data_IF_404948349997
#
_entry.id   IF_404948349997
#
_cell.length_a   1.000
_cell.length_b   1.000
_cell.length_c   1.000
_cell.angle_alpha   90.00
_cell.angle_beta   90.00
_cell.angle_gamma   90.00
#
_symmetry.space_group_name_H-M   'P 1'
#
loop_
_entity.id
_entity.type
_entity.pdbx_description
1 polymer ?
#
# COMPACT_ATOMS: atom_id res chain seq x y z
N UNK A 1 -22.90 -5.29 -21.44
CA UNK A 1 -21.90 -6.52 -21.09
C UNK A 1 -20.71 -6.07 -21.20
N UNK A 2 -20.19 -6.75 -22.20
CA UNK A 2 -18.65 -6.71 -22.68
C UNK A 2 -17.71 -5.62 -22.35
N UNK A 3 -18.19 -4.52 -21.68
CA UNK A 3 -17.30 -3.33 -21.71
C UNK A 3 -17.26 -3.34 -20.17
N UNK A 4 -17.91 -3.71 -19.04
CA UNK A 4 -18.22 -4.24 -17.51
C UNK A 4 -17.07 -5.80 -17.59
N UNK A 5 -16.99 -6.56 -18.33
CA UNK A 5 -16.50 -7.88 -18.27
C UNK A 5 -15.11 -7.34 -18.94
N UNK A 6 -14.69 -6.78 -19.86
CA UNK A 6 -13.75 -6.15 -19.72
C UNK A 6 -13.10 -5.69 -18.92
N UNK A 7 -13.42 -4.68 -18.32
CA UNK A 7 -12.86 -3.60 -16.78
C UNK A 7 -12.84 -4.58 -15.68
N UNK A 8 -13.68 -5.12 -15.85
CA UNK A 8 -13.45 -6.16 -14.38
C UNK A 8 -12.55 -7.23 -14.73
N UNK A 9 -12.43 -8.08 -15.53
CA UNK A 9 -11.17 -8.74 -15.88
C UNK A 9 -9.75 -7.77 -15.63
N UNK A 10 -9.20 -6.58 -16.18
CA UNK A 10 -8.53 -5.46 -15.93
C UNK A 10 -7.90 -5.32 -14.60
N UNK A 11 -8.99 -4.92 -14.04
CA UNK A 11 -8.68 -4.49 -12.28
C UNK A 11 -9.07 -5.45 -11.54
N UNK A 12 -9.54 -6.79 -11.64
CA UNK A 12 -9.39 -8.03 -10.96
C UNK A 12 -7.46 -8.83 -11.06
N UNK A 13 -7.15 -8.63 -12.58
CA UNK A 13 -6.05 -8.81 -13.21
C UNK A 13 -4.83 -8.08 -11.91
N UNK A 14 -5.03 -6.91 -11.80
CA UNK A 14 -4.38 -5.28 -11.02
C UNK A 14 -4.72 -6.36 -9.75
N UNK A 15 -5.65 -6.75 -9.03
CA UNK A 15 -5.60 -7.16 -7.48
C UNK A 15 -4.58 -8.82 -7.31
N UNK A 16 -4.98 -8.91 -8.24
CA UNK A 16 -4.33 -10.52 -8.21
C UNK A 16 -2.45 -9.85 -8.45
N UNK A 17 -2.33 -9.27 -9.53
CA UNK A 17 -0.89 -8.84 -9.19
C UNK A 17 -0.29 -8.29 -8.07
N UNK A 18 -0.51 -7.84 -7.05
CA UNK A 18 -0.35 -7.53 -5.59
C UNK A 18 -0.19 -9.09 -4.93
N UNK A 19 -0.91 -9.98 -5.10
CA UNK A 19 -0.46 -11.33 -4.59
C UNK A 19 0.29 -11.98 -5.38
N UNK A 20 0.53 -11.81 -6.74
CA UNK A 20 1.20 -12.70 -7.30
C UNK A 20 3.41 -11.48 -6.66
N UNK A 21 3.43 -10.73 -6.51
CA UNK A 21 4.55 -10.30 -5.60
C UNK A 21 4.92 -11.12 -4.65
N UNK A 22 4.46 -11.22 -3.62
CA UNK A 22 4.12 -12.32 -2.42
C UNK A 22 4.80 -13.39 -2.77
N UNK A 23 4.07 -14.27 -4.00
CA UNK A 23 4.13 -15.82 -4.19
C UNK A 23 5.63 -15.81 -5.05
N UNK A 24 5.87 -14.51 -5.84
CA UNK A 24 7.11 -15.31 -6.87
C UNK A 24 8.29 -14.46 -5.97
N UNK A 25 8.16 -13.71 -4.60
CA UNK A 25 9.32 -13.30 -3.76
C UNK A 25 9.76 -14.49 -3.01
N UNK A 26 8.64 -15.22 -2.52
CA UNK A 26 8.81 -16.36 -1.42
C UNK A 26 9.73 -17.45 -1.72
N UNK A 27 9.97 -17.59 -2.85
CA UNK A 27 11.26 -18.58 -3.43
C UNK A 27 12.41 -18.24 -3.25
N UNK A 28 12.58 -16.57 -3.44
CA UNK A 28 13.93 -16.38 -3.35
C UNK A 28 14.03 -15.72 -1.59
N UNK A 29 13.39 -15.66 -1.39
CA UNK A 29 13.21 -14.91 0.39
C UNK A 29 13.69 -16.53 1.21
N UNK A 30 12.95 -17.55 0.69
CA UNK A 30 13.18 -18.46 1.57
C UNK A 30 14.37 -19.72 1.38
N UNK A 31 15.05 -19.09 0.00
CA UNK A 31 16.45 -19.90 -0.35
C UNK A 31 17.77 -19.20 0.33
N UNK A 32 17.77 -17.51 0.57
CA UNK A 32 18.25 -16.82 0.92
C UNK A 32 18.35 -16.17 2.40
N UNK A 33 17.23 -16.12 2.77
CA UNK A 33 17.01 -15.83 4.12
C UNK A 33 17.01 -16.94 4.69
N UNK A 34 17.19 -17.07 6.40
CA UNK A 34 17.63 -18.69 7.52
C UNK A 34 15.72 -18.09 7.85
N UNK A 35 15.01 -18.92 8.61
CA UNK A 35 13.35 -18.69 9.06
C UNK A 35 13.20 -17.96 9.64
N UNK A 36 14.48 -17.76 10.52
CA UNK A 36 14.18 -16.82 11.68
C UNK A 36 14.22 -15.04 11.22
N UNK A 37 15.12 -14.89 10.18
CA UNK A 37 14.96 -13.79 9.58
C UNK A 37 13.89 -13.43 8.89
N UNK A 38 13.23 -14.48 7.86
CA UNK A 38 12.04 -14.01 7.27
C UNK A 38 11.06 -14.09 7.79
N UNK A 39 10.50 -14.76 9.49
CA UNK A 39 9.27 -14.34 10.80
C UNK A 39 9.93 -12.92 10.75
N UNK A 40 11.04 -12.48 11.23
CA UNK A 40 11.19 -11.13 11.70
C UNK A 40 10.28 -10.00 10.34
N UNK A 41 10.63 -10.19 8.89
CA UNK A 41 10.36 -9.39 7.68
C UNK A 41 9.02 -9.62 7.69
N UNK A 42 7.96 -10.68 7.93
CA UNK A 42 7.09 -11.03 7.89
C UNK A 42 6.11 -10.21 9.31
N UNK A 43 6.71 -10.29 10.41
CA UNK A 43 6.54 -9.65 11.86
C UNK A 43 6.49 -7.85 11.24
N UNK A 44 7.87 -7.10 10.52
CA UNK A 44 7.69 -5.98 10.22
C UNK A 44 6.73 -5.78 9.13
N UNK A 45 6.10 -6.76 8.19
CA UNK A 45 5.04 -6.10 7.17
C UNK A 45 3.67 -5.92 7.71
N UNK A 46 3.63 -6.87 9.34
CA UNK A 46 1.88 -7.07 9.76
C UNK A 46 1.91 -5.74 10.25
N UNK A 47 2.98 -5.68 11.30
CA UNK A 47 3.15 -3.79 12.38
C UNK A 47 2.82 -2.77 10.72
N UNK A 48 3.58 -2.58 10.28
CA UNK A 48 3.03 -2.19 8.72
C UNK A 48 1.62 -1.96 8.29
N UNK A 49 1.09 -3.37 8.06
CA UNK A 49 -0.18 -3.41 7.87
C UNK A 49 -0.94 -2.70 9.01
N UNK A 50 -1.09 -2.58 10.00
CA UNK A 50 -1.88 -2.14 11.37
C UNK A 50 -1.60 -0.42 11.16
N UNK A 51 -0.66 -0.50 11.04
CA UNK A 51 0.23 1.45 11.10
C UNK A 51 -0.88 2.05 9.67
N UNK A 52 -0.79 1.07 8.35
CA UNK A 52 -1.29 1.52 7.28
C UNK A 52 -3.24 1.78 7.47
N UNK A 53 -3.55 0.90 8.11
CA UNK A 53 -5.05 1.69 8.26
C UNK A 53 -5.34 2.58 9.05
N UNK A 54 -4.70 3.27 9.88
CA UNK A 54 -4.74 4.45 10.82
C UNK A 54 -3.98 5.50 9.53
N UNK A 55 -3.91 5.23 8.71
CA UNK A 55 -3.51 6.49 7.95
C UNK A 55 -4.26 7.00 7.32
N UNK A 56 -5.38 6.09 6.79
CA UNK A 56 -6.99 6.64 5.95
C UNK A 56 -7.36 5.88 6.44
N UNK A 57 -8.14 5.78 7.18
CA UNK A 57 -9.72 4.42 8.27
C UNK A 57 -10.40 4.39 7.25
N UNK A 58 -9.54 4.05 6.29
CA UNK A 58 -10.61 3.13 5.13
C UNK A 58 -11.12 4.33 4.28
N UNK A 59 -11.23 5.95 4.07
CA UNK A 59 -12.12 6.68 3.31
C UNK A 59 -11.88 6.68 2.03
N UNK A 60 -10.75 5.98 1.87
CA UNK A 60 -10.20 5.70 0.24
C UNK A 60 -11.20 4.66 -0.38
N UNK A 61 -11.73 4.02 0.55
CA UNK A 61 -13.27 3.45 -0.08
C UNK A 61 -14.57 3.94 -0.09
N UNK A 62 -14.95 4.89 1.19
CA UNK A 62 -15.53 5.88 0.62
C UNK A 62 -15.54 7.16 -0.16
N UNK A 63 -14.73 7.47 -0.37
CA UNK A 63 -14.34 7.83 -1.69
C UNK A 63 -14.28 7.50 -3.12
N UNK A 64 -14.42 6.26 -3.68
CA UNK A 64 -14.96 5.48 -4.81
C UNK A 64 -16.50 5.23 -4.60
N UNK A 65 -17.23 4.92 -3.58
CA UNK A 65 -18.73 4.42 -3.32
C UNK A 65 -19.32 6.26 -3.74
N UNK A 66 -18.95 7.16 -2.86
CA UNK A 66 -19.70 8.83 -3.27
C UNK A 66 -19.04 9.48 -4.74
N UNK A 67 -17.66 9.07 -5.02
CA UNK A 67 -17.62 9.43 -6.68
C UNK A 67 -18.85 9.07 -7.55
N UNK A 68 -19.59 7.57 -7.44
CA UNK A 68 -20.43 7.11 -8.12
C UNK A 68 -22.08 7.82 -7.55
N UNK A 69 -22.09 7.82 -6.41
CA UNK A 69 -23.72 8.26 -6.06
C UNK A 69 -23.82 10.36 -6.58
N UNK A 70 -22.59 10.50 -6.88
CA UNK A 70 -22.68 12.32 -7.03
C UNK A 70 -22.22 12.48 -8.32
N UNK A 71 -22.69 12.74 -9.38
CA UNK A 71 -22.10 12.94 -10.56
C UNK A 71 -21.72 13.99 -10.61
N UNK A 72 -21.84 15.14 -10.30
CA UNK A 72 -21.32 16.61 -10.06
C UNK A 72 -19.74 16.98 -10.01
N UNK A 73 -19.36 17.45 -11.24
CA UNK A 73 -17.84 17.79 -11.06
C UNK A 73 -16.88 18.57 -10.35
N UNK A 74 -17.78 19.50 -9.63
CA UNK A 74 -17.24 19.87 -8.26
C UNK A 74 -17.11 19.41 -6.80
N UNK A 75 -18.33 19.11 -6.98
CA UNK A 75 -18.57 18.01 -5.67
C UNK A 75 -17.35 16.85 -5.78
N UNK A 76 -17.29 16.06 -6.86
CA UNK A 76 -15.78 15.11 -7.51
C UNK A 76 -14.37 15.65 -7.27
N UNK A 77 -14.33 16.70 -7.07
CA UNK A 77 -13.06 17.26 -6.54
C UNK A 77 -12.91 17.39 -5.60
N UNK A 78 -14.06 18.46 -5.05
CA UNK A 78 -14.10 18.77 -3.43
C UNK A 78 -13.63 17.47 -2.84
N UNK A 79 -14.51 16.15 -3.19
CA UNK A 79 -14.60 14.37 -2.69
C UNK A 79 -13.12 14.25 -2.49
N UNK A 80 -12.45 13.80 -3.94
CA UNK A 80 -11.19 14.55 -4.24
C UNK A 80 -9.89 14.87 -3.48
N UNK A 81 -10.49 16.15 -2.92
CA UNK A 81 -9.20 16.92 -2.23
C UNK A 81 -9.41 16.91 -0.67
N UNK A 82 -10.76 16.83 -0.13
CA UNK A 82 -10.95 16.52 1.21
C UNK A 82 -10.62 15.00 1.19
N UNK A 83 -10.84 13.78 0.51
CA UNK A 83 -10.36 12.61 1.27
C UNK A 83 -8.61 13.00 0.95
N UNK A 84 -7.88 13.47 0.05
CA UNK A 84 -6.28 13.49 0.05
C UNK A 84 -5.88 13.94 1.09
N UNK A 85 -6.81 15.16 1.60
CA UNK A 85 -6.12 16.54 2.69
C UNK A 85 -6.36 15.47 3.72
N UNK A 86 -7.61 14.86 4.33
CA UNK A 86 -7.61 14.20 5.27
C UNK A 86 -6.53 13.00 5.89
N UNK A 87 -6.35 12.18 4.43
CA UNK A 87 -5.21 11.19 4.54
C UNK A 87 -3.84 11.90 4.67
N UNK A 88 -3.99 12.69 4.19
CA UNK A 88 -2.44 13.73 4.61
C UNK A 88 -2.38 13.82 5.22
N UNK A 89 -2.89 14.73 6.34
CA UNK A 89 -2.87 15.38 7.65
C UNK A 89 -2.95 13.76 8.58
N UNK A 90 -3.51 13.12 8.66
CA UNK A 90 -3.72 11.84 9.52
C UNK A 90 -2.39 11.22 9.40
N UNK A 91 -2.01 11.10 8.16
CA UNK A 91 -0.90 10.34 7.91
C UNK A 91 0.59 11.27 8.44
N UNK A 92 0.46 12.33 8.53
CA UNK A 92 1.38 12.92 9.38
C UNK A 92 1.48 13.21 10.93
N UNK A 93 -0.11 12.65 11.53
CA UNK A 93 -0.21 12.37 12.75
C UNK A 93 0.77 11.27 13.18
N UNK A 94 0.15 10.60 12.45
CA UNK A 94 0.52 9.05 12.73
C UNK A 94 1.97 8.89 12.86
N UNK A 95 2.56 9.35 11.44
CA UNK A 95 3.70 8.96 11.25
C UNK A 95 5.20 9.95 12.10
N UNK A 96 4.52 11.26 12.63
CA UNK A 96 5.55 11.83 13.59
C UNK A 96 5.04 10.96 15.34
N UNK A 97 3.54 10.12 15.46
CA UNK A 97 3.92 9.22 16.59
C UNK A 97 4.35 7.91 16.30
N UNK A 98 4.37 7.63 15.39
CA UNK A 98 5.54 6.45 15.21
C UNK A 98 6.85 6.65 15.27
N UNK A 99 7.10 7.53 15.08
CA UNK A 99 8.52 8.07 14.53
C UNK A 99 8.83 8.55 16.54
N UNK A 100 8.19 9.06 17.04
CA UNK A 100 8.26 9.63 18.61
C UNK A 100 8.59 8.06 19.67
N UNK A 101 7.59 7.10 19.16
CA UNK A 101 7.58 6.02 19.65
C UNK A 101 8.36 5.05 19.55
N UNK A 102 8.82 5.32 18.11
CA UNK A 102 9.34 4.12 17.57
C UNK A 102 10.09 3.04 18.22
N UNK A 103 11.36 3.69 19.21
CA UNK A 103 12.01 2.92 20.52
C UNK A 103 10.88 1.66 20.96
N UNK A 104 10.28 2.24 21.58
CA UNK A 104 9.55 1.96 22.83
C UNK A 104 8.05 0.54 21.89
N UNK A 105 7.81 1.16 20.81
CA UNK A 105 7.17 0.18 19.95
C UNK A 105 7.64 -0.84 19.38
N UNK A 106 8.85 -0.69 19.13
CA UNK A 106 10.25 -1.46 18.46
C UNK A 106 10.31 -2.59 19.37
N UNK A 107 10.95 -2.21 20.51
CA UNK A 107 11.46 -3.35 21.44
C UNK A 107 9.93 -3.95 22.02
N UNK A 108 8.76 -3.40 22.08
CA UNK A 108 7.40 -4.61 22.58
C UNK A 108 6.72 -5.30 21.22
N UNK A 109 6.76 -4.93 20.02
CA UNK A 109 6.43 -6.06 19.07
C UNK A 109 7.66 -6.54 18.41
N UNK A 110 9.33 -6.07 18.42
CA UNK A 110 10.39 -6.44 17.75
C UNK A 110 11.35 -7.13 19.09
N UNK A 111 11.56 -8.63 18.33
CA UNK A 111 12.91 -8.98 19.43
C UNK A 111 14.16 -9.27 18.96
N UNK A 112 14.76 -8.56 18.12
CA UNK A 112 15.78 -8.45 16.82
C UNK A 112 16.54 -6.65 17.28
N UNK A 113 17.73 -6.68 16.50
CA UNK A 113 18.78 -5.16 17.12
C UNK A 113 18.11 -4.43 15.71
N UNK A 114 18.10 -3.25 15.30
CA UNK A 114 17.52 -2.55 14.79
C UNK A 114 15.82 -2.02 14.40
N UNK A 115 14.96 -2.88 15.53
CA UNK A 115 14.09 -3.00 15.13
C UNK A 115 13.38 -1.34 14.70
N UNK A 116 13.24 -0.36 15.57
CA UNK A 116 12.92 0.67 15.53
C UNK A 116 13.18 1.18 14.04
N UNK A 117 14.74 0.81 13.27
CA UNK A 117 14.99 1.42 12.26
C UNK A 117 13.67 0.66 10.78
N UNK A 118 13.66 -0.55 10.93
CA UNK A 118 12.71 -1.07 10.38
C UNK A 118 11.05 -0.95 10.69
N UNK A 119 10.95 -0.19 12.26
CA UNK A 119 9.59 0.25 12.17
C UNK A 119 9.40 1.44 11.39
N UNK A 120 10.28 2.63 11.26
CA UNK A 120 10.75 3.60 10.41
C UNK A 120 10.17 3.43 9.05
N UNK A 121 11.04 2.57 8.37
CA UNK A 121 11.14 2.30 7.01
C UNK A 121 10.05 2.06 6.94
N UNK A 122 8.84 0.70 7.73
CA UNK A 122 8.06 0.38 7.03
C UNK A 122 6.71 1.49 7.32
N UNK A 123 6.87 1.90 8.33
CA UNK A 123 5.65 3.03 8.54
C UNK A 123 6.02 4.07 7.46
N UNK A 124 7.13 4.52 6.98
CA UNK A 124 7.26 5.59 5.11
C UNK A 124 6.60 5.02 4.25
N UNK A 125 6.83 3.45 4.28
CA UNK A 125 6.54 3.00 2.85
C UNK A 125 4.82 2.89 2.67
N UNK A 126 4.57 2.36 3.78
CA UNK A 126 3.23 2.68 3.90
C UNK A 126 2.06 3.66 4.12
N UNK A 127 2.74 5.15 4.19
CA UNK A 127 2.61 6.32 4.26
C UNK A 127 2.67 6.36 2.74
N UNK A 128 3.44 5.77 2.02
CA UNK A 128 3.59 6.13 0.34
C UNK A 128 2.38 5.13 -0.41
N UNK A 129 2.22 4.27 0.04
CA UNK A 129 1.56 3.31 0.19
C UNK A 129 -0.09 3.94 0.29
N UNK A 130 -0.80 4.47 1.54
CA UNK A 130 -1.95 4.99 1.48
C UNK A 130 -2.35 6.28 0.72
N UNK A 131 -1.65 6.85 0.34
CA UNK A 131 -1.52 7.91 -0.59
C UNK A 131 -1.31 7.53 -2.62
N UNK A 132 -0.97 6.58 -2.44
CA UNK A 132 -0.76 5.59 -3.89
C UNK A 132 -2.22 5.22 -4.30
N UNK A 133 -2.92 4.75 -3.28
CA UNK A 133 -4.21 4.15 -3.13
C UNK A 133 -5.43 4.67 -3.50
N UNK A 134 -5.05 6.06 -3.12
CA UNK A 134 -6.32 7.27 -3.67
C UNK A 134 -6.03 7.41 -5.46
N UNK A 135 -4.59 7.58 -5.96
CA UNK A 135 -4.73 7.74 -7.01
C UNK A 135 -4.95 6.48 -8.13
N UNK A 136 -4.63 5.20 -7.16
CA UNK A 136 -4.82 4.16 -8.08
C UNK A 136 -6.48 4.37 -8.09
N UNK A 137 -7.56 4.66 -6.80
CA UNK A 137 -9.12 4.87 -7.31
C UNK A 137 -9.49 5.48 -7.97
N UNK A 138 -8.68 6.79 -8.19
CA UNK A 138 -9.26 7.53 -9.24
C UNK A 138 -9.07 6.91 -10.69
N UNK A 139 -7.56 6.71 -11.13
CA UNK A 139 -7.94 5.94 -12.11
C UNK A 139 -9.01 4.67 -12.47
N UNK A 140 -9.02 4.38 -11.02
CA UNK A 140 -10.14 3.63 -11.22
C UNK A 140 -11.37 3.76 -11.47
N UNK A 141 -12.07 5.07 -10.74
CA UNK A 141 -13.66 5.66 -11.28
C UNK A 141 -13.57 6.24 -12.47
N UNK A 142 -12.39 6.55 -12.97
CA UNK A 142 -12.69 7.14 -14.46
C UNK A 142 -12.16 5.83 -15.59
N UNK A 143 -12.42 5.15 -15.23
CA UNK A 143 -12.11 4.08 -15.98
C UNK A 143 -10.98 3.84 -16.44
N UNK A 144 -9.82 4.34 -15.99
CA UNK A 144 -8.08 4.44 -16.97
C UNK A 144 -7.86 3.17 -16.64
N UNK A 145 -8.25 2.02 -16.93
CA UNK A 145 -7.74 0.89 -16.62
C UNK A 145 -6.31 0.21 -17.35
N UNK A 146 -6.15 0.75 -18.42
CA UNK A 146 -4.88 0.97 -19.06
C UNK A 146 -3.89 1.37 -18.50
N UNK A 147 -4.01 2.34 -17.75
CA UNK A 147 -2.97 3.23 -17.08
C UNK A 147 -3.11 2.80 -15.52
N UNK A 148 -3.96 1.99 -14.61
CA UNK A 148 -3.91 1.53 -13.65
C UNK A 148 -2.73 0.23 -13.63
N UNK A 149 -3.34 -0.85 -14.61
CA UNK A 149 -2.80 -2.17 -14.75
C UNK A 149 -1.29 -1.44 -15.26
N UNK A 150 -0.86 -0.83 -16.21
CA UNK A 150 0.59 -0.43 -16.43
C UNK A 150 1.68 0.04 -15.21
N UNK A 151 0.74 0.92 -14.13
CA UNK A 151 1.61 0.80 -13.36
C UNK A 151 1.71 0.18 -12.02
N UNK A 152 0.82 -0.99 -11.95
CA UNK A 152 1.04 -1.96 -11.12
C UNK A 152 1.85 -3.06 -11.70
N UNK A 153 1.73 -2.94 -12.88
CA UNK A 153 2.99 -4.36 -13.41
C UNK A 153 4.29 -3.32 -13.74
N UNK A 154 4.47 -1.91 -13.89
CA UNK A 154 5.93 -1.32 -13.74
C UNK A 154 6.42 -1.50 -12.15
N UNK A 155 5.32 -1.69 -11.02
CA UNK A 155 5.67 -1.51 -10.02
C UNK A 155 6.29 -2.91 -9.47
N UNK A 156 5.11 -4.15 -10.01
CA UNK A 156 5.80 -5.70 -9.62
C UNK A 156 6.79 -5.69 -10.26
N UNK A 157 7.47 -5.14 -11.44
CA UNK A 157 8.62 -5.65 -11.85
C UNK A 157 9.50 -4.65 -11.21
N UNK A 158 9.64 -3.45 -10.97
CA UNK A 158 10.35 -2.80 -9.88
C UNK A 158 10.70 -3.21 -9.00
N UNK A 159 9.76 -3.74 -7.91
CA UNK A 159 9.80 -4.83 -6.75
C UNK A 159 10.07 -6.01 -6.99
N UNK A 160 10.14 -6.74 -7.19
CA UNK A 160 10.97 -8.13 -7.58
C UNK A 160 12.56 -7.71 -8.10
N UNK A 161 12.42 -6.66 -9.26
CA UNK A 161 14.41 -6.63 -9.74
C UNK A 161 14.75 -5.68 -8.75
N UNK A 162 14.34 -4.89 -7.68
CA UNK A 162 15.08 -4.33 -6.60
C UNK A 162 15.64 -5.38 -5.53
N UNK A 163 14.29 -5.66 -5.02
CA UNK A 163 14.15 -7.14 -4.09
C UNK A 163 15.81 -8.31 -4.42
N UNK A 164 15.51 -8.64 -5.64
CA UNK A 164 16.48 -9.22 -6.49
C UNK A 164 17.64 -8.84 -5.98
N UNK A 165 18.12 -7.68 -6.86
CA UNK A 165 19.20 -7.01 -6.62
C UNK A 165 19.81 -6.56 -5.13
N UNK A 166 18.84 -6.25 -4.23
CA UNK A 166 19.29 -6.28 -2.60
C UNK A 166 19.66 -7.17 -1.40
N UNK A 167 19.20 -8.39 -2.71
CA UNK A 167 19.52 -9.81 -1.31
C UNK A 167 20.20 -10.89 -1.98
N UNK A 168 20.41 -10.71 -3.12
CA UNK A 168 21.13 -11.89 -4.10
C UNK A 168 22.51 -11.24 -4.43
#
# INVERSE_FOLDING_TARGET
>A
MKKLFKHMSIYGLGGIMTKAISFFLLPIYTRVLVPADYGTLELVYMAGGIIAISYGLMISSGYVREYYVNKDEEHRQALLSSTFGFTFFSTIIILSLTFFFASELSRLLFKFDYGDLFLKLIAISMAIHAHSVIFYNLLMVQEKSKKYISIQIITLLLTIGLTIYFIV
#
